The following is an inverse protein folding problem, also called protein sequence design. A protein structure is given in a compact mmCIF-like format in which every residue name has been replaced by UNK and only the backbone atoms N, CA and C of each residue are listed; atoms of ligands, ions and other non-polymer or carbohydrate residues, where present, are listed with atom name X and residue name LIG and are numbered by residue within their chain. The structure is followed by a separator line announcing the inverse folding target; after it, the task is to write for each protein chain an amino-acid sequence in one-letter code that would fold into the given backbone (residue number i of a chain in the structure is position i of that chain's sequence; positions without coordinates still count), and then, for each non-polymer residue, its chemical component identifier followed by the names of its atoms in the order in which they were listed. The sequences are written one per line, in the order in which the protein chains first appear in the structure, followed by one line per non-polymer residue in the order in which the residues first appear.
data_IF_726480611180
#
_entry.id   IF_726480611180
#
_cell.length_a   1.000
_cell.length_b   1.000
_cell.length_c   1.000
_cell.angle_alpha   90.00
_cell.angle_beta   90.00
_cell.angle_gamma   90.00
#
_symmetry.space_group_name_H-M   'P 1'
#
loop_
_entity.id
_entity.type
_entity.pdbx_description
1 polymer ?
#
# COMPACT_ATOMS: atom_id res chain seq x y z
N UNK A 1 -16.30 32.13 -45.67
CA UNK A 1 -17.96 32.38 -44.92
C UNK A 1 -17.32 32.07 -43.19
N UNK A 2 -17.56 32.89 -42.73
CA UNK A 2 -17.27 33.01 -41.49
C UNK A 2 -18.26 32.63 -40.50
N UNK A 3 -17.65 31.41 -39.79
CA UNK A 3 -19.11 30.60 -38.18
C UNK A 3 -18.40 31.07 -37.26
N UNK A 4 -19.78 32.13 -36.69
CA UNK A 4 -19.05 32.47 -35.25
C UNK A 4 -19.84 31.43 -34.61
N UNK A 5 -19.35 31.09 -33.21
CA UNK A 5 -19.18 30.38 -32.38
C UNK A 5 -20.02 31.75 -30.98
N UNK A 6 -21.34 31.11 -30.94
CA UNK A 6 -21.85 31.64 -29.73
C UNK A 6 -21.64 31.14 -28.37
N UNK A 7 -21.06 31.58 -27.65
CA UNK A 7 -20.92 31.63 -26.17
C UNK A 7 -21.93 31.85 -25.48
N UNK A 8 -22.46 30.29 -24.50
CA UNK A 8 -23.80 30.92 -23.57
C UNK A 8 -23.26 30.79 -22.55
N UNK A 9 -23.20 31.39 -21.58
CA UNK A 9 -22.84 31.76 -19.67
C UNK A 9 -23.85 31.10 -19.20
N UNK A 10 -23.98 30.44 -18.63
CA UNK A 10 -25.35 30.10 -17.73
C UNK A 10 -24.80 30.54 -15.84
N UNK A 11 -24.96 31.57 -15.50
CA UNK A 11 -24.62 32.09 -14.40
C UNK A 11 -25.54 30.95 -13.34
N UNK A 12 -25.35 30.23 -12.38
CA UNK A 12 -26.13 29.86 -11.49
C UNK A 12 -25.87 30.57 -10.15
N UNK A 13 -26.77 31.07 -9.33
CA UNK A 13 -27.01 31.92 -8.01
C UNK A 13 -27.49 30.81 -7.19
N UNK A 14 -26.65 30.15 -6.36
CA UNK A 14 -26.96 29.57 -5.66
C UNK A 14 -27.27 30.75 -3.88
N UNK A 15 -28.73 30.75 -3.52
CA UNK A 15 -29.00 31.47 -2.00
C UNK A 15 -29.15 30.32 -0.85
N UNK A 16 -28.11 30.77 0.07
CA UNK A 16 -28.34 29.76 1.01
C UNK A 16 -29.06 30.22 1.86
N UNK A 17 -30.01 30.15 2.93
CA UNK A 17 -31.10 30.24 3.36
C UNK A 17 -30.35 29.28 5.02
N UNK A 18 -29.87 30.89 6.03
CA UNK A 18 -29.81 30.36 7.24
C UNK A 18 -31.12 30.36 8.11
N UNK A 19 -31.18 29.39 8.72
CA UNK A 19 -32.73 29.18 9.84
C UNK A 19 -31.98 28.79 11.14
N UNK A 20 -31.36 29.57 12.12
CA UNK A 20 -31.21 29.59 13.76
C UNK A 20 -32.38 29.19 14.80
N UNK A 21 -32.30 28.68 15.36
CA UNK A 21 -33.10 27.51 16.43
C UNK A 21 -32.25 28.18 17.56
N UNK A 22 -32.35 29.45 18.16
CA UNK A 22 -32.03 29.78 20.00
C UNK A 22 -32.86 29.16 20.74
N UNK A 23 -32.73 28.03 21.87
CA UNK A 23 -33.29 27.74 23.12
C UNK A 23 -32.32 27.22 23.90
N UNK A 24 -32.22 27.81 24.92
CA UNK A 24 -32.45 28.24 26.55
C UNK A 24 -31.89 27.02 27.22
N UNK A 25 -30.75 27.53 28.53
CA UNK A 25 -30.37 26.91 29.31
C UNK A 25 -31.35 26.67 30.56
N UNK A 26 -31.13 26.10 31.53
CA UNK A 26 -31.24 25.65 32.50
C UNK A 26 -30.03 24.92 33.40
N UNK A 27 -29.95 25.78 34.64
CA UNK A 27 -28.50 25.21 35.47
C UNK A 27 -29.09 24.27 36.51
N UNK A 28 -28.46 23.75 36.67
CA UNK A 28 -28.52 22.37 38.03
C UNK A 28 -27.38 21.89 38.75
N UNK A 29 -27.25 22.43 40.17
CA UNK A 29 -26.03 22.68 40.78
C UNK A 29 -25.83 21.12 41.41
N UNK A 30 -24.80 21.02 41.94
CA UNK A 30 -24.54 19.93 43.08
C UNK A 30 -23.32 19.26 43.12
N UNK A 31 -22.57 19.70 44.47
CA UNK A 31 -21.48 19.76 44.60
C UNK A 31 -20.72 18.52 45.81
N UNK A 32 -19.87 18.35 46.10
CA UNK A 32 -19.08 17.94 46.80
C UNK A 32 -17.59 16.91 46.38
N UNK A 33 -16.88 17.68 47.07
CA UNK A 33 -15.83 17.34 48.26
C UNK A 33 -14.87 16.06 48.37
N UNK A 34 -14.23 15.70 47.74
CA UNK A 34 -12.78 16.35 48.71
C UNK A 34 -11.75 14.90 48.96
N UNK A 35 -10.53 15.31 48.80
CA UNK A 35 -9.01 14.40 49.30
C UNK A 35 -8.99 13.26 49.34
N UNK A 36 -8.20 12.87 49.29
CA UNK A 36 -6.63 13.04 49.79
C UNK A 36 -5.76 11.84 49.58
N UNK A 37 -4.19 12.70 49.40
CA UNK A 37 -2.91 12.45 49.24
C UNK A 37 -2.77 11.68 50.26
N UNK A 38 -1.29 10.55 49.79
CA UNK A 38 0.17 10.93 50.83
C UNK A 38 0.64 9.89 49.96
N UNK A 39 1.50 9.77 49.86
CA UNK A 39 3.50 9.27 50.27
C UNK A 39 4.02 8.31 50.15
N UNK A 40 4.75 8.37 49.22
CA UNK A 40 6.34 8.00 49.24
C UNK A 40 6.74 6.39 49.98
N UNK A 41 7.59 5.70 49.63
CA UNK A 41 8.61 5.43 49.68
C UNK A 41 9.82 5.18 48.74
N UNK A 42 11.13 5.42 48.80
CA UNK A 42 12.01 4.96 48.25
C UNK A 42 12.97 3.81 49.35
N UNK A 43 13.56 2.85 48.67
CA UNK A 43 14.79 1.95 48.93
C UNK A 43 15.53 1.86 48.21
N UNK A 44 16.69 2.45 48.34
CA UNK A 44 18.26 1.56 47.40
C UNK A 44 18.74 1.05 47.71
N UNK A 45 19.36 -0.29 47.08
CA UNK A 45 20.70 -0.72 47.28
C UNK A 45 20.87 -1.84 46.76
N UNK A 46 21.83 -1.65 45.98
CA UNK A 46 23.69 -2.05 46.16
C UNK A 46 23.78 -3.00 44.68
N UNK A 47 24.99 -2.70 44.80
CA UNK A 47 25.65 -3.65 43.66
C UNK A 47 26.69 -4.31 44.60
N UNK A 48 27.05 -5.83 43.79
CA UNK A 48 28.58 -6.26 43.53
C UNK A 48 28.83 -6.66 42.52
N UNK A 49 29.82 -6.16 42.41
CA UNK A 49 31.07 -6.84 41.16
C UNK A 49 31.89 -8.24 41.96
N UNK A 50 31.73 -9.09 41.06
CA UNK A 50 32.89 -9.99 40.84
C UNK A 50 33.59 -10.26 39.49
N UNK A 51 35.29 -9.94 39.42
CA UNK A 51 35.65 -10.55 38.00
C UNK A 51 35.82 -11.46 37.86
N UNK A 52 36.47 -12.57 36.99
CA UNK A 52 38.16 -13.16 37.01
C UNK A 52 37.63 -14.12 36.07
N UNK A 53 38.58 -13.83 34.88
CA UNK A 53 39.54 -14.44 34.31
C UNK A 53 39.55 -15.45 32.90
N UNK A 54 39.87 -15.37 31.71
CA UNK A 54 40.78 -16.03 30.76
C UNK A 54 40.93 -17.54 30.51
N UNK A 55 40.73 -17.57 29.26
CA UNK A 55 41.33 -18.96 29.14
C UNK A 55 41.14 -19.09 27.37
N UNK A 56 42.64 -18.99 26.16
CA UNK A 56 42.11 -19.02 25.10
C UNK A 56 42.34 -20.64 25.16
N UNK A 57 41.76 -20.96 23.78
CA UNK A 57 41.91 -21.95 23.10
C UNK A 57 41.02 -22.03 21.59
N UNK A 58 42.32 -22.08 20.85
CA UNK A 58 42.39 -21.75 19.13
C UNK A 58 41.62 -23.43 18.74
N UNK A 59 40.93 -23.35 17.86
CA UNK A 59 40.57 -24.42 16.76
C UNK A 59 40.20 -24.22 15.10
N UNK A 60 41.12 -23.96 14.64
CA UNK A 60 40.44 -23.94 13.00
C UNK A 60 39.54 -24.84 12.71
N UNK A 61 38.84 -24.20 11.81
CA UNK A 61 38.14 -25.09 10.90
C UNK A 61 37.56 -24.53 9.78
N UNK A 62 38.03 -24.86 8.69
CA UNK A 62 37.82 -24.29 7.30
C UNK A 62 36.13 -24.23 6.98
N UNK A 63 35.57 -22.95 6.77
CA UNK A 63 34.44 -23.76 5.82
C UNK A 63 34.33 -23.11 4.65
N UNK A 64 34.36 -23.26 3.49
CA UNK A 64 34.31 -23.24 2.34
C UNK A 64 33.06 -22.44 2.34
N UNK A 65 33.35 -20.81 1.51
CA UNK A 65 32.45 -19.72 1.28
C UNK A 65 31.99 -20.26 -0.36
N UNK A 66 30.76 -20.83 0.06
CA UNK A 66 29.94 -20.75 -1.70
C UNK A 66 29.55 -19.43 -1.86
N UNK A 67 30.26 -18.65 -2.80
CA UNK A 67 30.31 -16.75 -3.07
C UNK A 67 28.51 -17.07 -4.23
N UNK A 68 27.34 -16.85 -3.69
CA UNK A 68 26.26 -16.51 -4.47
C UNK A 68 26.88 -15.40 -5.48
N UNK A 69 26.90 -16.11 -6.55
CA UNK A 69 27.58 -14.83 -7.85
C UNK A 69 26.54 -14.03 -8.37
N UNK A 70 25.28 -14.07 -8.24
CA UNK A 70 24.44 -14.22 -9.31
C UNK A 70 23.53 -12.85 -8.64
N UNK A 71 23.61 -12.56 -7.28
CA UNK A 71 23.27 -11.52 -6.90
C UNK A 71 24.16 -10.42 -7.03
N UNK A 72 25.27 -10.20 -7.28
CA UNK A 72 26.19 -9.67 -7.51
C UNK A 72 26.22 -8.99 -8.93
N UNK A 73 25.72 -9.62 -9.93
CA UNK A 73 25.92 -9.37 -11.27
C UNK A 73 24.98 -8.62 -11.65
N UNK A 74 23.11 -8.82 -10.78
CA UNK A 74 22.31 -7.78 -11.69
C UNK A 74 21.81 -6.78 -10.45
N UNK A 75 22.97 -6.79 -9.44
CA UNK A 75 23.41 -5.49 -9.04
C UNK A 75 23.88 -4.07 -10.02
N UNK A 76 25.18 -4.86 -10.22
CA UNK A 76 25.67 -4.04 -11.31
C UNK A 76 25.06 -3.76 -12.35
N UNK A 77 24.61 -4.32 -13.04
CA UNK A 77 23.80 -4.02 -14.49
C UNK A 77 22.44 -2.97 -14.14
N UNK A 78 21.81 -3.18 -12.88
CA UNK A 78 20.88 -1.80 -12.58
C UNK A 78 21.78 -0.26 -12.22
N UNK A 79 23.12 -0.52 -12.03
CA UNK A 79 23.97 0.89 -11.73
C UNK A 79 24.78 1.23 -13.15
N UNK A 80 24.52 0.68 -14.21
CA UNK A 80 25.34 0.70 -14.99
C UNK A 80 24.04 1.53 -16.87
N UNK A 81 23.01 1.41 -15.73
CA UNK A 81 21.64 1.75 -16.80
C UNK A 81 21.05 3.32 -16.32
N UNK A 82 21.81 3.28 -14.77
CA UNK A 82 20.43 4.61 -14.37
C UNK A 82 20.46 5.64 -15.11
N UNK A 83 19.41 6.33 -15.13
CA UNK A 83 18.94 7.22 -15.61
C UNK A 83 18.29 8.53 -15.05
N UNK A 84 18.28 9.59 -14.66
CA UNK A 84 18.11 10.38 -13.53
C UNK A 84 16.70 11.14 -13.59
N UNK A 85 15.96 10.88 -12.62
CA UNK A 85 14.92 10.75 -12.37
C UNK A 85 14.33 12.16 -12.10
N UNK A 86 13.35 13.03 -12.52
CA UNK A 86 12.67 14.52 -12.79
C UNK A 86 11.24 14.35 -11.90
N UNK A 87 11.32 14.88 -10.70
CA UNK A 87 10.20 14.95 -10.26
C UNK A 87 9.04 15.10 -10.95
N UNK A 88 7.81 15.03 -10.98
CA UNK A 88 6.46 14.78 -11.89
C UNK A 88 6.79 14.47 -13.52
N UNK A 89 7.98 13.75 -13.63
CA UNK A 89 8.05 13.23 -15.08
C UNK A 89 7.89 11.74 -15.29
N UNK A 90 8.29 11.54 -16.09
CA UNK A 90 7.69 10.02 -16.26
C UNK A 90 8.72 9.27 -15.75
N UNK A 91 8.51 7.63 -14.94
CA UNK A 91 9.35 7.06 -14.65
C UNK A 91 10.14 6.39 -15.13
N UNK A 92 11.61 6.51 -14.61
CA UNK A 92 12.85 6.18 -15.16
C UNK A 92 12.82 4.08 -14.86
N UNK A 93 13.25 3.64 -16.21
CA UNK A 93 13.54 2.13 -16.62
C UNK A 93 13.73 1.84 -15.29
N UNK A 94 14.87 2.51 -14.56
CA UNK A 94 15.55 1.62 -12.96
C UNK A 94 14.42 1.62 -11.90
N UNK A 95 14.07 2.79 -11.72
CA UNK A 95 12.31 2.75 -10.79
C UNK A 95 11.42 1.84 -11.25
N UNK A 96 11.11 1.72 -12.64
CA UNK A 96 9.98 0.41 -13.00
C UNK A 96 10.53 -0.83 -12.30
N UNK A 97 11.47 -1.00 -12.34
CA UNK A 97 12.51 -2.19 -12.15
C UNK A 97 13.16 -2.72 -10.64
N UNK A 98 13.11 -1.49 -9.87
CA UNK A 98 13.28 -1.33 -8.85
C UNK A 98 12.08 -1.76 -7.62
N UNK A 99 10.71 -1.40 -8.47
CA UNK A 99 9.68 -1.65 -7.93
C UNK A 99 8.78 -3.23 -7.83
N UNK A 100 9.29 -3.38 -8.80
CA UNK A 100 8.99 -5.16 -9.05
C UNK A 100 9.54 -6.27 -7.87
N UNK A 101 9.16 -6.16 -6.77
CA UNK A 101 9.40 -7.02 -5.45
C UNK A 101 9.11 -8.07 -5.47
N UNK A 102 7.99 -8.79 -6.35
CA UNK A 102 7.93 -9.94 -6.93
C UNK A 102 6.88 -9.16 -8.12
N UNK A 103 7.04 -10.70 -9.08
CA UNK A 103 6.16 -10.26 -10.36
C UNK A 103 5.12 -11.42 -10.49
N UNK A 104 5.20 -12.23 -9.83
CA UNK A 104 3.53 -12.64 -9.47
C UNK A 104 3.21 -13.42 -10.99
N UNK A 105 2.12 -14.15 -10.25
CA UNK A 105 1.19 -14.50 -10.93
C UNK A 105 0.37 -13.92 -11.86
N UNK A 106 0.06 -13.96 -13.02
CA UNK A 106 -0.97 -12.68 -13.90
C UNK A 106 -1.95 -13.11 -14.51
N UNK A 107 -2.72 -14.37 -14.63
CA UNK A 107 -3.81 -15.31 -14.86
C UNK A 107 -4.67 -14.25 -14.90
N UNK A 108 -5.38 -13.79 -13.34
CA UNK A 108 -6.63 -13.39 -13.07
C UNK A 108 -6.26 -11.24 -13.80
N UNK A 109 -5.15 -10.88 -13.50
CA UNK A 109 -5.05 -9.70 -13.90
C UNK A 109 -4.95 -9.81 -16.02
N UNK A 110 -4.63 -10.54 -16.26
CA UNK A 110 -4.70 -10.50 -17.33
C UNK A 110 -6.44 -11.17 -18.31
N UNK A 111 -7.21 -11.93 -17.64
CA UNK A 111 -8.54 -12.08 -17.93
C UNK A 111 -9.21 -10.38 -17.17
N UNK A 112 -8.78 -10.03 -15.90
CA UNK A 112 -9.42 -8.24 -15.87
C UNK A 112 -9.14 -7.65 -17.43
N UNK A 113 -7.84 -7.60 -18.17
CA UNK A 113 -7.67 -6.75 -18.55
C UNK A 113 -8.26 -7.21 -19.91
N UNK A 114 -8.74 -8.32 -20.01
CA UNK A 114 -9.63 -8.95 -21.50
C UNK A 114 -10.98 -8.20 -20.92
N UNK A 115 -11.46 -8.50 -20.27
CA UNK A 115 -12.67 -7.09 -19.85
C UNK A 115 -12.54 -6.14 -20.17
N UNK A 116 -11.21 -5.47 -19.84
CA UNK A 116 -11.62 -4.21 -20.42
C UNK A 116 -11.60 -3.82 -21.69
N UNK A 117 -10.85 -4.50 -22.63
CA UNK A 117 -10.65 -4.51 -23.79
C UNK A 117 -11.49 -4.92 -24.60
N UNK A 118 -12.90 -5.91 -24.36
CA UNK A 118 -13.92 -6.16 -24.83
C UNK A 118 -15.14 -5.00 -24.28
N UNK A 119 -15.01 -4.22 -23.78
CA UNK A 119 -15.70 -3.05 -23.15
C UNK A 119 -16.74 -3.38 -22.38
N UNK A 120 -16.16 -4.28 -21.10
CA UNK A 120 -16.91 -4.63 -20.10
C UNK A 120 -17.33 -3.96 -18.99
N UNK A 121 -17.88 -3.80 -18.17
CA UNK A 121 -17.83 -3.39 -16.73
C UNK A 121 -16.91 -3.97 -15.31
N UNK A 122 -15.83 -3.21 -15.52
CA UNK A 122 -15.04 -3.65 -14.43
C UNK A 122 -15.03 -2.71 -13.06
N UNK A 123 -15.34 -3.43 -11.72
CA UNK A 123 -14.97 -2.83 -10.91
C UNK A 123 -13.01 -3.16 -10.35
N UNK A 124 -12.65 -1.78 -10.03
CA UNK A 124 -11.83 -1.59 -9.37
C UNK A 124 -11.80 -1.10 -8.10
N UNK A 125 -11.12 -1.95 -6.85
CA UNK A 125 -11.31 -1.39 -5.37
C UNK A 125 -9.88 -1.86 -4.53
N UNK A 126 -10.09 -0.54 -3.76
CA UNK A 126 -8.14 -0.31 -3.10
C UNK A 126 -8.77 -0.64 -1.62
N UNK A 127 -8.03 -1.06 -1.09
CA UNK A 127 -7.92 -1.50 0.57
C UNK A 127 -6.83 -1.39 1.16
N UNK A 128 -6.35 -0.19 2.35
CA UNK A 128 -5.23 0.04 3.00
C UNK A 128 -5.63 1.58 3.68
N UNK A 129 -4.58 1.84 4.54
CA UNK A 129 -4.70 2.98 5.88
C UNK A 129 -4.80 4.33 4.92
N UNK A 130 -4.47 5.36 5.75
CA UNK A 130 -4.43 6.74 5.15
C UNK A 130 -3.85 6.56 3.85
N UNK A 131 -3.09 5.87 3.94
CA UNK A 131 -2.30 6.14 1.91
C UNK A 131 -3.18 5.66 0.87
N UNK A 132 -3.46 4.75 1.04
CA UNK A 132 -5.14 4.64 0.28
C UNK A 132 -5.98 5.34 0.19
N UNK A 133 -6.11 5.94 1.59
CA UNK A 133 -7.41 6.98 2.26
C UNK A 133 -7.18 7.93 1.11
N UNK A 134 -6.20 8.47 0.77
CA UNK A 134 -5.86 9.95 -0.10
C UNK A 134 -4.99 10.76 0.82
N UNK A 135 -4.77 10.60 2.61
CA UNK A 135 -4.11 11.35 3.10
C UNK A 135 -3.00 12.30 2.16
N UNK A 136 -2.42 13.68 2.38
CA UNK A 136 -1.87 14.94 2.21
C UNK A 136 -2.40 15.32 1.00
N UNK A 137 -3.28 14.12 -0.54
CA UNK A 137 -3.41 14.28 -1.68
C UNK A 137 -5.19 14.53 -2.05
N UNK A 138 -5.51 14.31 -1.25
CA UNK A 138 -6.85 14.09 -1.04
C UNK A 138 -7.49 13.50 -1.87
N UNK A 139 -9.07 13.32 -1.62
CA UNK A 139 -9.61 11.97 -3.07
C UNK A 139 -9.28 11.71 -4.13
N UNK A 140 -9.12 12.77 -4.56
CA UNK A 140 -9.51 13.12 -6.45
C UNK A 140 -7.55 13.00 -6.53
N UNK A 141 -6.46 13.05 -6.24
CA UNK A 141 -5.02 13.20 -6.55
C UNK A 141 -4.67 11.45 -5.52
N UNK A 142 -5.21 10.76 -4.95
CA UNK A 142 -4.86 9.54 -4.16
C UNK A 142 -4.24 8.76 -4.96
N UNK A 143 -2.95 7.92 -5.33
CA UNK A 143 -2.95 6.52 -6.26
C UNK A 143 -4.19 6.36 -6.10
N UNK A 144 -4.96 6.25 -5.52
CA UNK A 144 -6.07 4.73 -5.85
C UNK A 144 -6.52 5.36 -7.19
N UNK A 145 -7.09 6.60 -6.78
CA UNK A 145 -8.02 7.51 -7.72
C UNK A 145 -7.57 7.57 -8.96
N UNK A 146 -6.07 8.13 -8.91
CA UNK A 146 -5.51 8.00 -10.06
C UNK A 146 -5.40 7.15 -10.83
N UNK A 147 -5.16 5.36 -10.74
CA UNK A 147 -4.93 4.53 -11.02
C UNK A 147 -6.23 4.35 -11.74
N UNK A 148 -7.15 4.29 -11.36
CA UNK A 148 -8.68 4.37 -11.83
C UNK A 148 -9.14 5.28 -12.29
N UNK A 149 -9.14 6.09 -12.65
CA UNK A 149 -9.13 6.92 -14.15
C UNK A 149 -8.15 7.01 -14.97
N UNK A 150 -6.88 6.42 -14.74
CA UNK A 150 -5.70 6.04 -15.70
C UNK A 150 -6.82 4.48 -16.60
N UNK A 151 -7.07 3.62 -15.95
CA UNK A 151 -7.71 2.76 -16.66
C UNK A 151 -9.00 3.07 -17.45
N UNK A 152 -9.58 3.87 -16.78
CA UNK A 152 -10.81 4.04 -17.98
C UNK A 152 -10.28 5.15 -18.90
N UNK A 153 -9.48 5.69 -18.86
CA UNK A 153 -8.74 6.24 -19.98
C UNK A 153 -8.29 5.26 -20.87
N UNK A 154 -7.49 4.75 -20.71
CA UNK A 154 -6.87 3.96 -21.35
C UNK A 154 -7.70 2.62 -22.06
N UNK A 155 -8.85 2.18 -21.06
CA UNK A 155 -9.82 1.30 -21.85
C UNK A 155 -11.31 2.17 -22.18
N UNK A 156 -10.85 2.75 -22.72
CA UNK A 156 -12.34 4.30 -22.90
C UNK A 156 -13.47 3.14 -23.40
N UNK A 157 -13.38 2.25 -24.41
CA UNK A 157 -14.69 1.24 -24.25
C UNK A 157 -15.43 0.85 -23.34
N UNK A 158 -14.48 0.20 -22.03
CA UNK A 158 -14.97 -0.04 -20.87
C UNK A 158 -15.40 0.74 -20.14
N UNK A 159 -16.47 0.58 -18.91
CA UNK A 159 -16.54 1.09 -17.55
C UNK A 159 -15.86 0.62 -16.41
N UNK A 160 -15.15 1.68 -15.96
CA UNK A 160 -14.87 1.31 -14.59
C UNK A 160 -15.35 1.78 -13.68
N UNK A 161 -15.85 1.01 -12.32
CA UNK A 161 -16.26 1.36 -11.05
C UNK A 161 -14.71 1.28 -10.21
N UNK A 162 -14.97 2.48 -9.40
CA UNK A 162 -13.92 2.58 -8.45
C UNK A 162 -14.53 2.52 -7.40
N UNK A 163 -13.64 1.81 -6.10
CA UNK A 163 -14.12 1.74 -4.70
C UNK A 163 -12.94 2.14 -4.19
N UNK A 164 -12.72 3.04 -3.18
CA UNK A 164 -11.46 2.88 -2.58
C UNK A 164 -12.34 2.89 -0.99
N UNK A 165 -11.77 1.43 -0.41
CA UNK A 165 -12.00 1.05 0.98
C UNK A 165 -10.93 1.50 1.99
N UNK A 166 -9.63 2.58 1.48
CA UNK A 166 -9.20 3.29 2.63
C UNK A 166 -9.63 3.69 3.81
N UNK A 167 -9.10 3.32 5.32
CA UNK A 167 -9.17 4.52 6.41
C UNK A 167 -8.30 4.36 7.31
N UNK A 168 -7.96 5.88 7.23
CA UNK A 168 -6.44 6.20 8.29
C UNK A 168 -6.23 5.63 9.41
N UNK A 169 -4.97 5.05 9.87
CA UNK A 169 -4.46 4.74 10.76
C UNK A 169 -4.83 3.48 11.29
N UNK A 170 -5.30 2.65 10.14
CA UNK A 170 -5.41 1.28 9.91
C UNK A 170 -4.63 0.25 9.37
N UNK A 171 -4.67 -0.82 10.11
CA UNK A 171 -4.09 -2.19 10.00
C UNK A 171 -4.66 -3.44 8.81
N UNK A 172 -3.69 -4.12 8.30
CA UNK A 172 -4.57 -5.22 7.62
C UNK A 172 -5.29 -6.29 8.72
N UNK A 173 -5.19 -6.32 10.59
CA UNK A 173 -6.22 -6.78 10.96
C UNK A 173 -7.49 -6.07 11.34
N UNK A 174 -7.59 -4.50 11.24
CA UNK A 174 -8.87 -3.79 10.80
C UNK A 174 -9.27 -4.14 9.04
N UNK A 175 -8.46 -4.27 8.52
CA UNK A 175 -8.45 -4.40 7.05
C UNK A 175 -9.59 -5.46 6.77
N UNK A 176 -8.95 -6.84 7.27
CA UNK A 176 -9.59 -7.94 7.22
C UNK A 176 -11.14 -8.26 7.82
N UNK A 177 -11.35 -7.59 8.79
CA UNK A 177 -12.95 -7.68 9.64
C UNK A 177 -13.89 -6.81 8.83
N UNK A 178 -12.94 -5.36 7.73
CA UNK A 178 -13.90 -4.92 7.12
C UNK A 178 -13.76 -5.35 5.83
N UNK A 179 -13.33 -5.62 5.50
CA UNK A 179 -13.19 -6.53 3.65
C UNK A 179 -14.51 -6.59 3.14
N UNK A 180 -15.40 -7.24 3.62
CA UNK A 180 -16.11 -7.43 2.81
C UNK A 180 -17.36 -7.03 2.94
N UNK A 181 -17.97 -5.95 3.59
CA UNK A 181 -18.63 -4.43 4.01
C UNK A 181 -18.02 -3.66 2.67
N UNK A 182 -16.91 -3.29 2.96
CA UNK A 182 -16.24 -1.84 2.21
C UNK A 182 -16.28 -2.09 0.87
N UNK A 183 -15.37 -3.19 0.54
CA UNK A 183 -15.00 -3.77 -0.50
C UNK A 183 -15.36 -4.74 -1.42
N UNK A 184 -15.69 -6.08 -1.13
CA UNK A 184 -15.88 -7.17 -1.70
C UNK A 184 -17.64 -7.35 -1.62
N UNK A 185 -18.44 -6.77 -0.94
CA UNK A 185 -19.71 -6.22 -1.48
C UNK A 185 -20.01 -5.30 -2.46
N UNK A 186 -19.17 -4.69 -3.29
CA UNK A 186 -19.30 -4.16 -4.65
C UNK A 186 -18.79 -4.65 -5.48
N UNK A 187 -18.31 -6.24 -5.19
CA UNK A 187 -18.15 -7.17 -6.53
C UNK A 187 -16.66 -6.83 -7.16
N UNK A 188 -15.68 -6.26 -6.84
CA UNK A 188 -14.50 -6.47 -7.51
C UNK A 188 -13.80 -7.52 -8.67
N UNK A 189 -13.51 -6.90 -9.83
CA UNK A 189 -12.61 -7.34 -10.64
C UNK A 189 -10.74 -7.45 -10.10
N UNK A 190 -10.54 -6.29 -9.35
CA UNK A 190 -9.37 -6.08 -9.40
C UNK A 190 -8.97 -5.31 -7.87
N UNK A 191 -8.59 -5.87 -7.28
CA UNK A 191 -7.94 -5.20 -5.84
C UNK A 191 -6.93 -5.03 -5.79
N UNK A 192 -6.59 -3.64 -5.25
CA UNK A 192 -5.19 -3.21 -4.72
C UNK A 192 -5.35 -3.10 -3.22
N UNK A 193 -4.06 -3.76 -2.65
CA UNK A 193 -4.09 -3.50 -1.18
C UNK A 193 -2.56 -3.09 -0.28
N UNK A 194 -2.64 -2.50 0.38
CA UNK A 194 -1.50 -1.78 0.76
C UNK A 194 -1.82 -1.15 2.47
N UNK A 195 -1.18 -1.98 3.31
CA UNK A 195 -1.29 -2.31 4.59
C UNK A 195 0.32 -1.54 5.06
N UNK A 196 1.45 -1.95 4.43
CA UNK A 196 2.95 -1.95 4.64
C UNK A 196 3.34 -0.70 6.11
N UNK A 197 2.65 0.24 5.74
CA UNK A 197 2.89 1.05 7.03
C UNK A 197 2.76 0.99 8.48
N UNK A 198 1.25 0.81 8.04
CA UNK A 198 0.52 0.53 9.26
C UNK A 198 0.78 -0.97 10.07
N UNK A 199 1.01 -1.54 9.67
CA UNK A 199 1.35 -2.97 9.84
C UNK A 199 2.64 -3.23 11.01
N UNK A 200 3.59 -2.19 10.70
CA UNK A 200 4.82 -2.27 11.41
C UNK A 200 4.34 -1.77 13.09
N UNK A 201 3.02 -1.74 13.16
CA UNK A 201 2.90 -1.03 14.61
C UNK A 201 2.41 -2.56 15.46
N UNK A 202 2.69 -2.64 16.41
CA UNK A 202 3.28 -4.24 17.57
C UNK A 202 1.91 -5.06 17.02
N UNK A 203 2.30 -6.35 17.81
CA UNK A 203 2.20 -7.61 17.28
C UNK A 203 2.57 -8.19 15.77
N UNK A 204 3.59 -8.36 15.68
CA UNK A 204 4.21 -8.86 13.83
C UNK A 204 3.08 -10.15 13.78
N UNK A 205 3.18 -11.10 14.32
CA UNK A 205 2.90 -12.20 14.44
C UNK A 205 1.78 -11.99 14.10
N UNK A 206 0.47 -11.30 14.42
CA UNK A 206 -0.77 -11.07 14.18
C UNK A 206 -1.40 -10.76 13.10
N UNK A 207 -0.28 -8.93 12.46
CA UNK A 207 -0.40 -8.83 11.44
C UNK A 207 0.10 -9.41 10.26
N UNK A 208 1.05 -10.44 10.31
CA UNK A 208 1.16 -11.81 9.62
C UNK A 208 0.28 -12.29 9.43
N UNK A 209 -0.38 -12.85 10.17
CA UNK A 209 -1.69 -13.77 10.25
C UNK A 209 -3.10 -12.70 9.81
N UNK A 210 -2.89 -11.32 9.57
CA UNK A 210 -4.02 -10.60 9.51
C UNK A 210 -4.08 -10.53 8.03
N UNK A 211 -3.08 -10.39 7.59
CA UNK A 211 -2.83 -9.79 5.96
C UNK A 211 -2.81 -11.00 5.22
N UNK A 212 -2.23 -11.96 5.34
CA UNK A 212 -2.39 -13.46 5.16
C UNK A 212 -3.93 -13.88 5.07
N UNK A 213 -5.02 -13.90 5.99
CA UNK A 213 -6.32 -14.02 6.16
C UNK A 213 -7.12 -13.19 5.06
N UNK A 214 -6.72 -11.51 4.77
CA UNK A 214 -7.37 -10.60 4.26
C UNK A 214 -7.03 -10.95 2.57
N UNK A 215 -5.75 -11.65 2.06
CA UNK A 215 -5.27 -11.73 0.67
C UNK A 215 -6.39 -13.07 0.53
N UNK A 216 -6.34 -14.26 1.39
CA UNK A 216 -7.05 -15.35 1.14
C UNK A 216 -8.57 -14.63 1.16
N UNK A 217 -9.35 -14.24 2.00
CA UNK A 217 -10.77 -13.46 2.20
C UNK A 217 -10.88 -12.90 0.47
N UNK A 218 -10.18 -11.89 0.39
CA UNK A 218 -10.22 -11.27 -1.09
C UNK A 218 -10.41 -12.55 -2.13
N UNK A 219 -9.11 -13.61 -2.34
CA UNK A 219 -9.13 -14.40 -3.57
C UNK A 219 -10.46 -15.17 -3.56
N UNK A 220 -10.69 -15.68 -2.26
CA UNK A 220 -11.71 -16.17 -2.41
C UNK A 220 -13.44 -15.87 -2.66
N UNK A 221 -13.63 -14.83 -2.74
CA UNK A 221 -14.95 -14.13 -2.84
C UNK A 221 -15.40 -14.35 -3.91
N UNK A 222 -16.88 -13.75 -4.30
CA UNK A 222 -17.28 -14.61 -5.83
C UNK A 222 -17.07 -14.26 -6.89
N UNK A 223 -16.36 -12.77 -7.42
CA UNK A 223 -15.84 -12.37 -8.49
C UNK A 223 -14.44 -12.85 -9.08
N UNK A 224 -13.76 -14.05 -8.13
CA UNK A 224 -12.06 -14.10 -8.33
C UNK A 224 -11.46 -13.06 -8.59
N UNK A 225 -11.12 -11.84 -7.52
CA UNK A 225 -10.62 -10.77 -8.20
C UNK A 225 -8.94 -10.81 -8.91
N UNK A 226 -8.29 -10.68 -9.53
CA UNK A 226 -7.02 -10.49 -9.32
C UNK A 226 -6.57 -9.45 -7.98
N UNK A 227 -5.60 -9.97 -7.57
CA UNK A 227 -4.53 -9.19 -6.79
C UNK A 227 -3.32 -8.36 -7.15
N UNK A 228 -3.44 -7.59 -6.45
CA UNK A 228 -2.04 -5.97 -6.21
C UNK A 228 -1.06 -5.77 -5.19
N UNK A 229 -0.54 -6.27 -5.04
CA UNK A 229 -0.05 -5.83 -2.92
C UNK A 229 0.66 -4.48 -3.64
N UNK A 230 0.97 -4.03 -2.70
CA UNK A 230 1.70 -2.18 -2.18
C UNK A 230 2.67 -2.21 -1.36
N UNK A 231 3.91 -1.90 -1.10
CA UNK A 231 4.58 -1.45 -0.44
C UNK A 231 5.12 -0.26 -0.21
N UNK A 232 4.63 0.36 0.69
CA UNK A 232 4.73 1.80 0.80
C UNK A 232 5.72 2.04 2.17
N UNK A 233 6.45 2.98 2.79
CA UNK A 233 7.15 3.29 3.59
C UNK A 233 7.44 4.76 4.02
N UNK A 234 7.35 5.05 5.36
CA UNK A 234 8.10 6.24 6.04
C UNK A 234 9.49 6.63 6.01
N UNK A 235 9.53 8.06 5.87
CA UNK A 235 10.91 8.32 5.48
C UNK A 235 12.07 7.79 6.22
N UNK A 236 11.69 7.00 7.01
CA UNK A 236 13.06 6.37 7.68
C UNK A 236 13.77 5.16 7.35
N UNK A 237 12.50 4.52 6.22
CA UNK A 237 12.25 3.48 5.40
C UNK A 237 11.85 2.42 6.77
N UNK A 238 11.25 2.65 7.28
CA UNK A 238 10.05 1.78 8.08
C UNK A 238 8.84 1.37 7.50
N UNK A 239 8.86 0.19 7.10
CA UNK A 239 7.93 -0.72 6.23
C UNK A 239 7.65 -2.05 6.70
N UNK A 240 6.83 -2.72 6.40
CA UNK A 240 6.18 -3.87 7.22
C UNK A 240 6.74 -5.07 5.50
N UNK A 241 7.14 -4.43 4.30
CA UNK A 241 7.58 -4.54 3.52
C UNK A 241 7.89 -6.13 3.53
N UNK A 242 8.72 -6.65 3.86
CA UNK A 242 9.66 -7.85 3.94
C UNK A 242 8.31 -9.03 4.51
N UNK A 243 7.70 -8.68 5.75
CA UNK A 243 7.00 -9.45 5.96
C UNK A 243 5.78 -10.12 5.24
N UNK A 244 4.81 -8.72 4.55
CA UNK A 244 4.43 -9.05 3.45
C UNK A 244 4.40 -9.94 2.46
N UNK A 245 6.05 -9.52 2.18
CA UNK A 245 6.27 -10.43 1.18
C UNK A 245 6.89 -12.11 0.90
N UNK A 246 6.82 -11.85 2.06
CA UNK A 246 6.88 -13.82 2.65
C UNK A 246 5.77 -14.42 2.02
N UNK A 247 4.19 -13.18 2.53
CA UNK A 247 3.14 -14.01 2.59
C UNK A 247 2.58 -13.76 0.66
N UNK A 248 3.07 -13.04 0.05
CA UNK A 248 2.95 -12.23 -1.00
C UNK A 248 3.64 -13.80 -2.02
N UNK A 249 5.25 -13.97 -1.68
CA UNK A 249 5.79 -14.96 -2.26
C UNK A 249 4.65 -16.66 -2.77
N UNK A 250 4.65 -16.81 -1.52
CA UNK A 250 3.80 -17.66 -0.60
C UNK A 250 2.51 -18.13 -1.83
N UNK A 251 2.29 -17.50 -1.86
CA UNK A 251 1.19 -17.23 -3.24
C UNK A 251 1.07 -16.96 -4.92
N UNK A 252 2.29 -16.47 -4.85
CA UNK A 252 3.19 -15.88 -6.12
C UNK A 252 1.70 -15.11 -6.65
N UNK A 253 2.06 -14.06 -6.00
CA UNK A 253 0.93 -12.39 -6.22
C UNK A 253 1.90 -11.01 -6.17
N UNK A 254 1.42 -10.45 -7.59
CA UNK A 254 2.25 -9.21 -7.96
C UNK A 254 2.50 -8.47 -6.33
N UNK A 255 3.94 -7.93 -6.49
CA UNK A 255 4.27 -7.20 -5.35
C UNK A 255 4.61 -5.78 -5.78
N UNK A 256 4.50 -4.94 -5.77
CA UNK A 256 5.11 -3.55 -5.97
C UNK A 256 5.19 -2.35 -5.12
N UNK A 257 6.68 -2.42 -5.39
CA UNK A 257 7.51 -1.60 -3.70
C UNK A 257 7.18 0.42 -4.40
N UNK A 258 6.42 0.57 -3.90
CA UNK A 258 7.18 2.17 -4.10
C UNK A 258 8.16 2.74 -2.96
N UNK A 259 8.06 1.58 -1.30
CA UNK A 259 9.76 1.90 -0.90
C UNK A 259 10.80 1.55 -1.32
N UNK A 260 11.11 0.41 -2.31
CA UNK A 260 12.52 0.49 -2.97
C UNK A 260 12.83 1.73 -3.91
N UNK A 261 11.53 1.71 -4.56
CA UNK A 261 11.96 2.60 -5.86
C UNK A 261 12.32 4.28 -5.16
N UNK A 262 11.62 4.81 -3.98
CA UNK A 262 11.86 5.84 -3.34
C UNK A 262 12.99 6.13 -2.95
N UNK A 263 13.40 5.05 -1.88
CA UNK A 263 14.46 5.23 -1.12
C UNK A 263 15.89 4.75 -1.90
N UNK A 264 15.56 3.98 -3.18
CA UNK A 264 16.82 4.20 -4.28
C UNK A 264 16.77 5.91 -4.86
N UNK A 265 15.42 6.14 -5.72
CA UNK A 265 15.76 7.62 -6.34
C UNK A 265 15.90 8.50 -5.07
N UNK A 266 15.90 8.15 -4.01
CA UNK A 266 16.39 9.53 -3.10
C UNK A 266 17.55 9.30 -2.69
N UNK A 267 18.52 8.43 -2.78
CA UNK A 267 19.78 7.73 -2.56
C UNK A 267 20.62 7.91 -3.55
N UNK A 268 19.92 8.40 -4.99
CA UNK A 268 20.71 8.40 -5.99
C UNK A 268 20.71 10.33 -5.96
N UNK A 269 20.06 10.81 -5.23
CA UNK A 269 19.83 12.58 -5.20
C UNK A 269 18.82 13.05 -6.56
N UNK A 270 17.94 12.67 -6.82
CA UNK A 270 17.34 12.70 -7.49
C UNK A 270 16.49 13.54 -7.41
N UNK A 271 15.68 13.04 -5.96
CA UNK A 271 14.36 13.83 -5.06
C UNK A 271 14.74 13.97 -3.74
N UNK A 272 14.26 14.36 -2.74
CA UNK A 272 14.24 14.67 -1.27
C UNK A 272 12.97 14.01 -1.20
N UNK A 273 12.71 13.47 0.41
CA UNK A 273 11.65 13.16 0.66
C UNK A 273 10.29 14.34 0.58
N UNK A 274 11.20 15.50 0.99
CA UNK A 274 9.92 16.69 1.03
C UNK A 274 9.50 16.84 -0.12
N UNK A 275 9.86 16.19 -1.66
CA UNK A 275 9.39 16.59 -2.69
C UNK A 275 8.12 15.75 -2.96
N UNK A 276 8.37 14.39 -1.98
CA UNK A 276 6.94 13.61 -2.27
C UNK A 276 6.04 13.03 -1.35
N UNK A 277 6.87 13.99 -0.04
CA UNK A 277 5.67 13.65 1.15
C UNK A 277 5.55 14.80 1.62
N UNK A 278 4.37 15.30 2.54
CA UNK A 278 4.60 16.39 3.29
C UNK A 278 4.65 16.19 5.00
N UNK A 279 5.04 15.08 5.18
CA UNK A 279 5.46 14.48 6.31
C UNK A 279 5.64 13.08 6.40
N UNK A 280 6.39 12.19 7.78
CA UNK A 280 7.50 11.23 7.75
C UNK A 280 6.78 10.22 7.05
N UNK A 281 5.67 10.05 6.71
CA UNK A 281 4.53 8.78 6.02
C UNK A 281 4.04 9.20 5.37
N UNK A 282 3.16 9.91 4.92
CA UNK A 282 2.08 10.25 3.73
C UNK A 282 2.89 10.81 2.56
N UNK A 283 2.39 10.04 1.55
CA UNK A 283 2.67 11.14 0.13
C UNK A 283 2.36 12.55 -0.37
N UNK A 284 2.30 13.00 -1.01
CA UNK A 284 1.87 14.00 -0.99
C UNK A 284 1.45 13.99 -2.64
N UNK A 285 0.51 14.84 -3.28
CA UNK A 285 0.60 14.60 -4.74
C UNK A 285 1.39 14.13 -5.71
N UNK A 286 2.38 14.39 -5.83
CA UNK A 286 4.00 13.77 -6.37
C UNK A 286 3.90 12.41 -5.74
N UNK A 287 3.95 11.87 -4.81
CA UNK A 287 3.99 10.68 -4.35
C UNK A 287 3.56 9.96 -4.63
N UNK A 288 1.83 9.88 -4.36
CA UNK A 288 0.89 10.04 -4.66
C UNK A 288 0.72 9.50 -6.72
N UNK A 289 1.18 10.23 -7.46
CA UNK A 289 1.27 9.88 -9.06
C UNK A 289 2.49 9.17 -9.08
N UNK A 290 3.80 8.57 -8.72
CA UNK A 290 4.60 7.57 -8.59
C UNK A 290 3.89 6.35 -7.97
N UNK A 291 3.32 6.64 -7.10
CA UNK A 291 2.62 4.89 -6.91
C UNK A 291 1.72 4.28 -8.07
N UNK A 292 0.69 5.42 -8.51
CA UNK A 292 -0.05 5.46 -9.43
C UNK A 292 1.10 4.68 -11.16
N UNK A 293 1.61 5.48 -11.08
CA UNK A 293 2.45 5.49 -12.55
C UNK A 293 3.19 4.21 -12.24
N UNK A 294 3.81 3.23 -11.04
CA UNK A 294 4.51 1.94 -10.91
C UNK A 294 3.30 0.60 -11.22
N UNK A 295 2.27 1.05 -10.80
CA UNK A 295 1.12 0.12 -10.87
C UNK A 295 0.39 0.56 -11.83
N UNK A 296 0.42 1.57 -13.46
CA UNK A 296 0.35 1.58 -14.49
C UNK A 296 1.44 0.89 -15.61
N UNK A 297 2.64 1.25 -15.39
CA UNK A 297 3.49 0.26 -15.54
C UNK A 297 3.34 -0.95 -15.76
N UNK A 298 2.78 -1.85 -14.39
CA UNK A 298 2.58 -3.16 -14.01
C UNK A 298 1.93 -3.49 -15.26
N UNK A 299 0.87 -2.95 -14.96
CA UNK A 299 -0.42 -3.61 -15.84
C UNK A 299 -0.18 -3.20 -17.12
N UNK A 300 0.27 -2.23 -17.76
CA UNK A 300 1.03 -1.88 -18.99
C UNK A 300 1.69 -3.28 -19.47
N UNK A 301 2.50 -3.62 -18.90
CA UNK A 301 3.72 -4.71 -19.24
C UNK A 301 2.85 -5.99 -18.96
N UNK A 302 1.83 -6.35 -18.45
CA UNK A 302 0.87 -7.04 -18.88
C UNK A 302 0.09 -7.11 -19.62
N UNK A 303 -0.33 -6.45 -20.12
CA UNK A 303 -1.33 -5.63 -21.39
C UNK A 303 -1.02 -6.07 -22.71
N UNK A 304 0.79 -5.88 -22.49
CA UNK A 304 1.65 -6.00 -23.90
C UNK A 304 1.90 -7.66 -24.10
N UNK A 305 2.09 -8.39 -22.65
CA UNK A 305 2.42 -10.19 -22.52
C UNK A 305 1.18 -10.79 -22.57
N UNK A 306 -0.31 -9.70 -23.05
CA UNK A 306 -1.16 -10.62 -22.49
C UNK A 306 -1.34 -11.90 -23.15
N UNK A 307 -0.95 -11.93 -24.76
CA UNK A 307 -1.44 -13.64 -25.56
C UNK A 307 -0.38 -14.11 -25.09
N UNK A 308 0.76 -14.36 -24.32
CA UNK A 308 1.34 -15.31 -23.70
C UNK A 308 1.39 -15.65 -22.26
N UNK A 309 0.06 -15.14 -21.30
CA UNK A 309 0.04 -15.27 -20.37
C UNK A 309 -0.83 -16.19 -20.33
N UNK A 310 -0.89 -17.46 -19.77
CA UNK A 310 -1.55 -18.28 -19.87
C UNK A 310 -1.25 -19.47 -18.40
N UNK A 311 -2.01 -20.75 -17.99
CA UNK A 311 -2.00 -21.64 -16.69
C UNK A 311 -2.63 -21.40 -15.67
N UNK A 312 -1.86 -22.26 -14.89
CA UNK A 312 -2.77 -21.66 -13.47
C UNK A 312 -2.63 -20.71 -12.68
N UNK A 313 -3.45 -20.36 -12.07
CA UNK A 313 -3.95 -19.53 -11.49
C UNK A 313 -2.99 -19.57 -9.89
N UNK A 314 -3.02 -18.61 -8.67
CA UNK A 314 -2.31 -19.12 -7.58
C UNK A 314 -2.59 -19.47 -7.10
N UNK A 315 -1.58 -20.62 -6.51
CA UNK A 315 -2.13 -21.95 -5.15
C UNK A 315 -2.53 -21.17 -3.94
N UNK A 316 -3.90 -21.13 -3.09
CA UNK A 316 -4.48 -20.56 -1.89
C UNK A 316 -4.90 -21.82 -0.90
N UNK A 317 -4.46 -23.12 -2.00
CA UNK A 317 -4.55 -24.47 -1.17
C UNK A 317 -4.23 -24.49 0.23
N UNK A 318 -3.28 -24.01 0.35
CA UNK A 318 -2.19 -23.88 2.42
C UNK A 318 -2.24 -22.05 2.18
N UNK A 319 -2.33 -22.09 3.49
CA UNK A 319 -1.86 -20.43 3.94
C UNK A 319 -1.01 -20.27 4.10
N UNK A 320 -0.39 -19.05 3.89
CA UNK A 320 0.78 -18.72 4.52
C UNK A 320 1.49 -18.92 5.93
N UNK A 321 -0.27 -18.43 6.84
CA UNK A 321 0.61 -18.23 8.14
C UNK A 321 -0.74 -19.21 9.21
N UNK A 322 -1.54 -19.02 9.91
CA UNK A 322 -2.98 -19.42 10.61
C UNK A 322 -3.75 -19.14 9.62
N UNK A 323 -4.17 -17.94 9.28
CA UNK A 323 -5.25 -17.48 8.45
C UNK A 323 -6.39 -17.48 9.63
N UNK A 324 -6.23 -16.77 10.58
CA UNK A 324 -7.20 -17.03 11.99
C UNK A 324 -8.20 -16.15 11.45
N UNK A 325 -8.12 -15.17 10.69
CA UNK A 325 -8.86 -13.95 10.68
C UNK A 325 -10.05 -14.04 9.88
N UNK A 326 -9.73 -15.23 8.02
CA UNK A 326 -9.92 -15.62 7.20
C UNK A 326 -11.51 -15.29 7.19
N UNK A 327 -12.34 -14.70 6.89
CA UNK A 327 -14.03 -14.12 6.52
C UNK A 327 -14.20 -13.22 7.48
N UNK A 328 -13.01 -12.81 7.99
CA UNK A 328 -13.43 -11.70 9.23
C UNK A 328 -14.51 -12.60 10.93
N UNK A 329 -13.70 -13.35 10.52
CA UNK A 329 -13.89 -14.07 12.11
C UNK A 329 -13.18 -13.68 13.18
#
# INVERSE_FOLDING_TARGET
MKKRILAILITAALAVSVTGCAGNATSGNGSGSASSATESSETSSKAEESDVSSAEESSDNSAEESKDDSSQEESKDLETNYTKYTLDGDLTQHMIDMSRLNEGNKVRLANVIKKLKNGEEVTVGFIGGSITQGTSAGNELCYAKLTADWLQQTYSSAKVNYVNAGIGATGSYIGVHRATADLLSKNPDLVFVEFSVNDTTENTERNKDSYDSLLRTIWKSSTNPAIITIATTQENGTSFQDQHAEIVKHYDLPMISYKNTILDTIKHGDIVWKDISDDDIHPNVSGHKIVSQLLQAYISDVDKDIDNISGDESDFSTPATKASFENGS
#
